data_IF_829660949876
#
_entry.id   IF_829660949876
#
_cell.length_a   1.000
_cell.length_b   1.000
_cell.length_c   1.000
_cell.angle_alpha   90.00
_cell.angle_beta   90.00
_cell.angle_gamma   90.00
#
_symmetry.space_group_name_H-M   'P 1'
#
loop_
_entity.id
_entity.type
_entity.pdbx_description
1 polymer ?
#
# COMPACT_ATOMS: atom_id res chain seq x y z
N UNK A 1 -5.37 13.28 16.33
CA UNK A 1 -6.02 14.49 15.10
C UNK A 1 -4.99 13.17 13.57
N UNK A 2 -6.22 11.85 13.81
CA UNK A 2 -5.51 11.10 12.72
C UNK A 2 -6.16 11.60 11.07
N UNK A 3 -6.01 10.64 10.48
CA UNK A 3 -5.75 10.99 9.13
C UNK A 3 -7.25 10.97 8.72
N UNK A 4 -7.89 10.26 9.58
CA UNK A 4 -9.87 10.26 9.62
C UNK A 4 -10.43 11.40 9.91
N UNK A 5 -9.66 12.56 10.24
CA UNK A 5 -10.39 13.75 10.59
C UNK A 5 -10.46 14.51 9.26
N UNK A 6 -9.81 14.39 8.08
CA UNK A 6 -9.84 14.95 7.39
C UNK A 6 -11.14 15.26 6.58
N UNK A 7 -12.15 16.30 6.65
CA UNK A 7 -13.58 16.97 6.12
C UNK A 7 -13.80 15.37 4.92
N UNK A 8 -14.58 14.42 4.70
CA UNK A 8 -15.38 13.78 3.39
C UNK A 8 -15.50 14.94 2.76
N UNK A 9 -15.03 15.20 1.62
CA UNK A 9 -14.72 15.86 0.40
C UNK A 9 -15.76 14.69 -0.50
N UNK A 10 -17.40 15.20 -0.29
CA UNK A 10 -18.55 14.88 -1.56
C UNK A 10 -18.28 15.42 -2.08
N UNK A 11 -16.93 15.99 -2.76
CA UNK A 11 -16.98 16.98 -3.57
C UNK A 11 -18.04 16.13 -4.82
N UNK A 12 -18.98 16.81 -5.56
CA UNK A 12 -19.88 16.53 -6.37
C UNK A 12 -18.78 16.62 -7.67
N UNK A 13 -19.10 15.25 -7.74
CA UNK A 13 -18.09 14.91 -9.19
C UNK A 13 -18.68 15.64 -10.66
N UNK A 14 -17.56 16.87 -10.84
CA UNK A 14 -17.52 17.93 -12.02
C UNK A 14 -16.71 16.82 -12.86
N UNK A 15 -17.38 16.31 -13.85
CA UNK A 15 -17.07 15.69 -15.42
C UNK A 15 -15.71 14.80 -15.46
N UNK A 16 -14.25 14.62 -14.48
CA UNK A 16 -13.31 14.77 -14.62
C UNK A 16 -13.27 12.97 -14.49
N UNK A 17 -12.90 12.20 -15.78
CA UNK A 17 -13.01 10.83 -14.78
C UNK A 17 -11.64 10.28 -14.07
N UNK A 18 -11.47 10.37 -12.90
CA UNK A 18 -10.60 10.05 -11.67
C UNK A 18 -9.29 9.24 -12.63
N UNK A 19 -8.16 9.73 -12.41
CA UNK A 19 -7.11 8.44 -13.26
C UNK A 19 -6.73 7.41 -12.28
N UNK A 20 -6.63 7.36 -11.23
CA UNK A 20 -6.64 6.39 -10.07
C UNK A 20 -8.17 6.87 -9.25
N UNK A 21 -8.40 4.83 -8.88
CA UNK A 21 -9.08 5.18 -7.89
C UNK A 21 -8.33 4.12 -7.31
N UNK A 22 -9.02 3.75 -5.81
CA UNK A 22 -8.45 3.07 -4.45
C UNK A 22 -9.57 3.03 -3.92
N UNK A 23 -10.02 1.71 -3.44
CA UNK A 23 -10.70 0.66 -3.10
C UNK A 23 -9.72 0.26 -1.49
N UNK A 24 -10.29 0.89 -0.10
CA UNK A 24 -9.69 0.44 1.08
C UNK A 24 -10.24 0.18 1.99
N UNK A 25 -10.06 -1.65 1.94
CA UNK A 25 -10.85 -2.22 3.03
C UNK A 25 -9.49 -2.50 4.66
N UNK A 26 -9.67 -1.82 5.37
CA UNK A 26 -8.63 -1.62 6.45
C UNK A 26 -9.18 -2.20 8.24
N UNK A 27 -8.51 -3.02 8.79
CA UNK A 27 -8.73 -4.01 9.54
C UNK A 27 -10.05 -3.15 11.19
N UNK A 28 -9.19 -1.10 10.92
CA UNK A 28 -9.64 -0.49 11.98
C UNK A 28 -11.45 -0.47 11.73
N UNK A 29 -11.55 -0.80 9.86
CA UNK A 29 -13.39 -0.01 9.64
C UNK A 29 -14.16 -1.57 8.79
N UNK A 30 -13.46 -2.17 8.48
CA UNK A 30 -13.97 -3.53 7.77
C UNK A 30 -13.17 -4.52 8.76
N UNK A 31 -14.20 -5.45 9.12
CA UNK A 31 -13.87 -6.37 10.40
C UNK A 31 -13.36 -7.85 8.80
N UNK A 32 -12.46 -8.40 9.54
CA UNK A 32 -11.21 -9.77 8.74
C UNK A 32 -11.72 -10.61 7.70
N UNK A 33 -13.43 -11.46 8.24
CA UNK A 33 -13.85 -11.99 7.66
C UNK A 33 -14.72 -11.30 6.01
N UNK A 34 -14.67 -10.18 6.35
CA UNK A 34 -15.53 -9.67 5.04
C UNK A 34 -14.17 -8.84 3.93
N UNK A 35 -12.72 -8.54 4.99
CA UNK A 35 -11.77 -8.02 3.95
C UNK A 35 -11.48 -9.68 3.37
N UNK A 36 -11.29 -10.92 3.67
CA UNK A 36 -11.39 -11.72 3.15
C UNK A 36 -12.75 -12.11 2.05
N UNK A 37 -13.48 -12.01 2.17
CA UNK A 37 -14.24 -12.28 1.30
C UNK A 37 -14.15 -11.30 0.02
N UNK A 38 -13.70 -9.41 0.23
CA UNK A 38 -13.14 -8.58 -0.62
C UNK A 38 -12.08 -9.34 -1.24
N UNK A 39 -11.02 -10.15 -0.70
CA UNK A 39 -10.35 -10.22 -1.43
C UNK A 39 -10.05 -11.41 -2.41
N UNK A 40 -11.03 -12.93 -1.74
CA UNK A 40 -11.58 -13.27 -2.98
C UNK A 40 -12.14 -12.90 -4.03
N UNK A 41 -13.43 -11.94 -4.15
CA UNK A 41 -13.59 -11.32 -4.82
C UNK A 41 -12.68 -10.51 -6.06
N UNK A 42 -11.76 -9.94 -5.33
CA UNK A 42 -10.68 -9.05 -6.03
C UNK A 42 -9.46 -10.60 -6.79
N UNK A 43 -9.55 -11.33 -6.44
CA UNK A 43 -8.69 -12.63 -6.85
C UNK A 43 -9.77 -12.82 -8.17
N UNK A 44 -10.82 -12.65 -8.34
CA UNK A 44 -11.10 -13.00 -9.65
C UNK A 44 -10.90 -12.02 -11.01
N UNK A 45 -10.43 -11.10 -10.42
CA UNK A 45 -10.34 -10.16 -11.60
C UNK A 45 -8.94 -10.65 -12.42
N UNK A 46 -8.15 -11.46 -11.96
CA UNK A 46 -6.86 -12.34 -12.72
C UNK A 46 -5.50 -10.63 -12.05
N UNK A 47 -4.78 -11.24 -13.53
CA UNK A 47 -3.74 -10.34 -13.20
C UNK A 47 -3.90 -9.49 -14.76
N UNK A 48 -4.17 -8.09 -14.61
CA UNK A 48 -4.06 -6.86 -15.94
C UNK A 48 -3.17 -5.57 -15.50
N UNK A 49 -3.35 -5.39 -16.69
CA UNK A 49 -2.69 -3.49 -16.05
C UNK A 49 -2.59 -2.93 -15.68
N UNK A 50 -4.49 -2.49 -15.57
CA UNK A 50 -5.30 -1.54 -15.26
C UNK A 50 -5.32 -1.45 -13.27
N UNK A 51 -5.24 -2.55 -12.80
CA UNK A 51 -4.76 -2.29 -11.92
C UNK A 51 -4.08 -3.16 -10.55
N UNK A 52 -3.71 -3.30 -9.53
CA UNK A 52 -2.97 -3.22 -8.51
C UNK A 52 -3.71 -4.07 -7.44
N UNK A 53 -3.30 -4.97 -6.67
CA UNK A 53 -3.89 -5.55 -5.41
C UNK A 53 -2.94 -5.59 -4.14
N UNK A 54 -3.52 -4.72 -3.03
CA UNK A 54 -2.11 -4.75 -1.95
C UNK A 54 -3.38 -5.85 -0.95
N UNK A 55 -2.65 -6.91 -0.44
CA UNK A 55 -3.02 -7.73 0.48
C UNK A 55 -2.21 -7.99 1.79
N UNK A 56 -3.01 -7.88 2.91
CA UNK A 56 -1.80 -8.46 3.84
C UNK A 56 -2.87 -8.01 5.13
N UNK A 57 -1.89 -8.75 6.34
CA UNK A 57 -3.01 -9.05 7.16
C UNK A 57 -4.02 -7.85 7.61
N UNK A 58 -3.80 -6.80 7.70
CA UNK A 58 -4.39 -5.50 8.04
C UNK A 58 -5.41 -4.87 6.61
N UNK A 59 -4.90 -5.34 6.21
CA UNK A 59 -5.64 -4.57 4.74
C UNK A 59 -5.89 -5.25 3.77
N UNK A 60 -6.94 -4.69 2.87
CA UNK A 60 -7.35 -5.49 1.01
C UNK A 60 -7.80 -4.34 0.21
N UNK A 61 -6.55 -3.67 -0.62
CA UNK A 61 -7.15 -2.77 -1.42
C UNK A 61 -6.69 -2.76 -2.56
N UNK A 62 -7.34 -2.17 -3.00
CA UNK A 62 -7.49 -2.27 -4.83
C UNK A 62 -7.25 -0.72 -5.06
N UNK A 63 -5.68 -0.89 -6.19
CA UNK A 63 -5.34 0.56 -7.08
C UNK A 63 -5.77 0.32 -8.37
N UNK A 64 -6.94 1.22 -9.18
CA UNK A 64 -7.10 0.95 -10.25
C UNK A 64 -7.00 2.10 -11.35
N UNK A 65 -6.23 2.04 -12.92
CA UNK A 65 -6.49 3.13 -13.57
C UNK A 65 -7.66 2.74 -14.83
N UNK A 66 -8.93 3.84 -14.33
CA UNK A 66 -9.95 3.11 -14.92
C UNK A 66 -10.12 3.21 -16.22
N UNK A 67 -9.07 3.87 -16.82
CA UNK A 67 -8.50 3.85 -18.44
C UNK A 67 -8.13 2.90 -19.22
N UNK A 68 -7.50 1.92 -18.34
CA UNK A 68 -7.09 0.44 -18.77
C UNK A 68 -7.94 -0.41 -17.92
N UNK A 69 -8.87 -0.78 -16.91
CA UNK A 69 -9.48 -1.78 -16.46
C UNK A 69 -10.50 -2.27 -16.86
N UNK A 70 -10.35 -3.55 -17.24
CA UNK A 70 -11.34 -4.14 -18.42
C UNK A 70 -12.59 -4.08 -17.21
N UNK A 71 -13.51 -3.69 -17.31
CA UNK A 71 -14.74 -3.79 -16.32
C UNK A 71 -15.49 -3.15 -15.64
N UNK A 72 -16.40 -3.19 -14.37
CA UNK A 72 -17.05 -2.17 -13.56
C UNK A 72 -16.06 -2.66 -12.18
N UNK A 73 -15.89 -1.13 -11.20
CA UNK A 73 -15.31 -1.31 -10.32
C UNK A 73 -16.12 -2.43 -9.27
N UNK A 74 -15.09 -3.17 -8.08
CA UNK A 74 -15.60 -4.00 -7.34
C UNK A 74 -16.39 -2.93 -6.59
N UNK A 75 -17.59 -4.02 -5.56
CA UNK A 75 -18.23 -3.04 -4.65
C UNK A 75 -17.65 -3.06 -3.96
N UNK A 76 -17.27 -1.48 -2.82
CA UNK A 76 -16.65 -1.29 -1.85
C UNK A 76 -17.46 -2.02 -0.32
N UNK A 77 -17.03 -3.36 0.23
CA UNK A 77 -17.32 -3.37 1.42
C UNK A 77 -17.98 -2.71 2.15
N UNK A 78 -18.95 -2.60 3.19
CA UNK A 78 -19.42 -1.56 4.17
C UNK A 78 -17.97 -1.06 4.92
N UNK A 79 -18.09 0.12 5.17
CA UNK A 79 -16.83 0.43 6.00
C UNK A 79 -15.58 0.77 5.57
N UNK A 80 -15.70 0.37 4.24
CA UNK A 80 -14.16 0.44 3.08
C UNK A 80 -14.29 1.99 3.10
N UNK A 81 -13.34 2.70 2.49
CA UNK A 81 -12.73 4.39 1.57
C UNK A 81 -12.77 3.46 0.39
N UNK A 82 -13.12 4.42 -0.65
CA UNK A 82 -13.11 4.74 -2.10
C UNK A 82 -12.35 6.49 -2.38
N UNK A 83 -11.05 6.54 -3.02
CA UNK A 83 -10.14 7.27 -3.06
C UNK A 83 -9.97 7.93 -4.00
N UNK A 84 -9.89 8.51 -4.50
CA UNK A 84 -9.42 9.06 -6.22
C UNK A 84 -8.09 10.14 -6.23
N UNK A 85 -7.21 9.85 -6.99
CA UNK A 85 -6.44 10.99 -7.30
C UNK A 85 -5.31 10.92 -6.26
N UNK A 86 -5.24 12.19 -5.71
CA UNK A 86 -4.88 12.61 -4.56
C UNK A 86 -4.67 11.76 -3.53
N UNK A 87 -6.18 11.66 -2.99
CA UNK A 87 -6.45 10.82 -1.96
C UNK A 87 -5.79 9.26 -2.13
N UNK A 88 -5.97 8.68 -3.28
CA UNK A 88 -5.55 7.41 -3.33
C UNK A 88 -4.16 7.48 -3.60
N UNK A 89 -3.00 8.30 -3.99
CA UNK A 89 -1.68 8.90 -4.05
C UNK A 89 -1.14 8.54 -2.46
N UNK A 90 -1.90 9.58 -1.77
CA UNK A 90 -1.56 10.29 -0.78
C UNK A 90 -1.76 8.88 0.34
N UNK A 91 -2.99 8.20 0.50
CA UNK A 91 -2.87 6.68 1.02
C UNK A 91 -1.77 5.74 0.64
N UNK A 92 -1.88 5.50 -0.51
CA UNK A 92 -0.68 4.25 -0.72
C UNK A 92 0.78 4.71 -0.32
N UNK A 93 1.16 5.91 -0.32
CA UNK A 93 2.39 6.67 -0.09
C UNK A 93 2.57 6.64 1.78
N UNK A 94 1.42 7.20 2.32
CA UNK A 94 1.47 6.66 3.63
C UNK A 94 1.63 5.27 4.21
N UNK A 95 0.81 4.26 3.43
CA UNK A 95 1.59 2.85 3.82
C UNK A 95 2.34 2.33 3.42
N UNK A 96 3.11 2.91 2.47
CA UNK A 96 4.51 2.83 2.11
C UNK A 96 5.30 3.36 3.01
N UNK A 97 5.37 4.65 3.71
CA UNK A 97 6.02 5.03 4.75
C UNK A 97 5.52 4.36 6.01
N UNK A 98 5.01 3.51 6.00
CA UNK A 98 4.53 3.12 7.55
C UNK A 98 3.60 4.15 8.22
N UNK A 99 3.12 5.32 8.50
CA UNK A 99 2.28 5.93 8.85
C UNK A 99 0.90 5.37 8.81
N UNK A 100 0.33 4.77 8.29
CA UNK A 100 -0.85 3.78 8.46
C UNK A 100 -0.54 2.32 8.55
N UNK A 101 0.35 2.53 9.23
CA UNK A 101 0.50 0.52 9.60
C UNK A 101 0.28 0.70 11.29
N UNK A 102 -0.17 -0.27 11.38
CA UNK A 102 -0.27 -0.86 13.07
C UNK A 102 0.87 -0.37 14.20
N UNK A 103 2.03 -0.74 13.22
CA UNK A 103 3.38 0.03 14.16
C UNK A 103 4.36 0.81 13.27
N UNK A 104 4.14 1.64 13.20
CA UNK A 104 4.75 2.74 12.42
C UNK A 104 6.12 2.46 12.19
N UNK A 105 6.51 2.98 10.84
CA UNK A 105 7.74 2.23 10.66
C UNK A 105 8.21 0.70 10.41
N UNK A 106 7.04 -0.32 10.22
CA UNK A 106 7.56 -0.99 10.35
C UNK A 106 7.94 -1.56 8.73
N UNK A 107 9.03 -1.82 8.48
CA UNK A 107 9.55 -2.24 6.91
C UNK A 107 8.90 -3.29 6.30
N UNK A 108 7.91 -3.87 6.62
CA UNK A 108 7.30 -5.06 5.98
C UNK A 108 6.14 -4.75 5.16
N UNK A 109 5.50 -3.47 5.30
CA UNK A 109 4.43 -3.36 4.39
C UNK A 109 5.39 -2.66 3.03
N UNK A 110 6.21 -2.47 2.90
CA UNK A 110 7.05 -1.62 2.17
C UNK A 110 7.44 -2.81 1.13
N UNK A 111 8.25 -3.79 1.95
CA UNK A 111 8.35 -4.95 1.17
C UNK A 111 7.86 -6.13 0.69
N UNK A 112 6.41 -5.68 0.94
CA UNK A 112 5.08 -6.17 0.33
C UNK A 112 4.99 -5.34 -1.02
N UNK A 113 4.60 -4.32 -0.70
CA UNK A 113 4.61 -3.70 -1.67
C UNK A 113 5.36 -3.95 -2.80
N UNK A 114 6.44 -3.86 -2.61
CA UNK A 114 7.76 -3.91 -3.53
C UNK A 114 7.70 -5.45 -4.22
N UNK A 115 7.36 -6.27 -3.40
CA UNK A 115 7.05 -7.65 -4.28
C UNK A 115 5.69 -7.56 -5.06
N UNK A 116 4.92 -7.18 -4.78
CA UNK A 116 3.50 -7.36 -5.69
C UNK A 116 3.78 -6.51 -6.75
N UNK A 117 4.81 -5.21 -7.09
CA UNK A 117 5.18 -4.89 -8.24
C UNK A 117 5.89 -5.24 -8.82
N UNK A 118 7.14 -6.20 -8.26
CA UNK A 118 8.05 -6.56 -9.27
C UNK A 118 7.36 -7.80 -10.14
N UNK A 119 6.13 -8.76 -9.52
CA UNK A 119 5.97 -10.15 -9.97
C UNK A 119 4.83 -9.35 -11.20
N UNK A 120 4.39 -8.06 -11.02
CA UNK A 120 3.53 -7.70 -12.22
C UNK A 120 4.32 -6.84 -12.92
N UNK A 121 5.58 -6.68 -12.59
CA UNK A 121 6.58 -6.12 -14.11
C UNK A 121 6.93 -7.17 -14.49
N UNK A 122 7.06 -8.16 -13.97
CA UNK A 122 7.84 -9.22 -14.72
C UNK A 122 7.19 -10.39 -15.90
N UNK A 123 5.22 -9.86 -15.76
CA UNK A 123 4.50 -10.74 -16.81
C UNK A 123 3.69 -9.62 -17.43
N UNK A 124 3.50 -8.46 -17.28
CA UNK A 124 3.01 -7.37 -18.26
C UNK A 124 3.46 -6.54 -17.55
N UNK A 125 3.78 -5.12 -18.72
CA UNK A 125 3.40 -3.62 -17.95
C UNK A 125 2.33 -3.01 -17.12
N UNK A 126 2.46 -2.82 -16.30
CA UNK A 126 1.27 -1.88 -15.72
C UNK A 126 0.89 -0.64 -16.40
N UNK A 127 -0.12 -0.33 -16.31
CA UNK A 127 -0.57 0.74 -16.65
C UNK A 127 0.42 2.14 -16.04
N UNK A 128 1.04 3.03 -16.66
CA UNK A 128 1.89 4.17 -16.37
C UNK A 128 1.54 4.77 -15.27
N UNK A 129 0.65 5.11 -14.82
CA UNK A 129 -0.13 5.83 -14.04
C UNK A 129 -0.22 4.99 -12.75
N UNK A 130 -0.21 3.99 -12.65
CA UNK A 130 -0.10 2.76 -11.71
C UNK A 130 1.01 2.60 -11.29
N UNK A 131 2.33 2.76 -12.35
CA UNK A 131 3.35 1.94 -12.12
C UNK A 131 4.10 3.39 -11.54
N UNK A 132 3.74 5.00 -12.25
CA UNK A 132 4.77 5.57 -11.47
C UNK A 132 4.28 6.26 -10.34
N UNK A 133 2.75 5.85 -9.67
CA UNK A 133 2.10 5.99 -8.02
C UNK A 133 3.07 4.99 -7.28
N UNK A 134 3.15 3.71 -7.62
CA UNK A 134 4.24 2.75 -6.96
C UNK A 134 5.12 2.59 -6.77
N UNK A 135 6.07 3.71 -7.85
CA UNK A 135 7.34 3.58 -7.69
C UNK A 135 7.39 4.72 -6.81
N UNK A 136 6.44 5.91 -6.50
CA UNK A 136 6.44 7.08 -5.52
C UNK A 136 6.55 6.64 -4.13
N UNK A 137 5.97 6.25 -4.17
CA UNK A 137 5.06 5.02 -3.00
C UNK A 137 6.24 4.46 -2.57
N UNK A 138 7.11 3.46 -3.30
CA UNK A 138 8.81 2.73 -2.87
C UNK A 138 9.68 3.77 -2.88
N UNK A 139 9.96 4.91 -2.78
CA UNK A 139 10.54 5.49 -2.89
C UNK A 139 10.90 6.42 -1.54
N UNK A 140 9.47 7.28 -1.58
CA UNK A 140 8.88 7.63 -0.05
C UNK A 140 8.96 6.97 0.67
N UNK A 141 8.45 5.35 0.62
CA UNK A 141 8.71 4.60 1.55
C UNK A 141 10.75 4.12 2.04
N UNK A 142 11.19 4.30 1.37
CA UNK A 142 12.69 4.18 1.28
C UNK A 142 13.16 5.49 1.90
N UNK A 143 13.13 6.46 1.97
CA UNK A 143 13.45 7.78 2.36
C UNK A 143 13.01 7.79 3.64
N UNK A 144 11.35 7.40 4.08
CA UNK A 144 10.71 7.21 5.43
C UNK A 144 12.12 6.58 6.26
N UNK A 145 11.83 5.13 6.05
CA UNK A 145 12.23 3.79 6.47
C UNK A 145 13.92 4.03 6.90
N UNK A 146 14.45 5.10 5.94
CA UNK A 146 16.15 5.99 6.61
C UNK A 146 16.36 6.92 7.59
N UNK A 147 14.85 7.26 8.44
CA UNK A 147 15.01 8.30 9.13
C UNK A 147 14.25 7.73 11.04
N UNK A 148 14.07 6.06 10.71
CA UNK A 148 13.94 5.12 11.40
C UNK A 148 15.32 4.85 12.73
N UNK A 149 15.76 5.44 13.46
CA UNK A 149 16.80 4.95 14.17
C UNK A 149 16.38 3.68 15.14
N UNK A 150 17.01 2.41 14.77
CA UNK A 150 16.99 1.71 15.99
C UNK A 150 16.34 0.21 15.31
N UNK A 151 15.99 -0.64 15.29
CA UNK A 151 15.75 -2.11 14.91
C UNK A 151 13.97 -1.65 15.08
N UNK A 152 14.05 -1.39 13.56
CA UNK A 152 12.48 -1.37 13.41
C UNK A 152 11.40 -2.16 13.99
N UNK A 153 10.00 -1.97 15.11
CA UNK A 153 9.00 -2.67 16.06
C UNK A 153 8.44 -3.82 14.48
N UNK A 154 8.57 -4.68 15.21
CA UNK A 154 7.51 -5.55 14.39
C UNK A 154 6.26 -5.37 15.10
N UNK A 155 5.00 -6.14 14.48
CA UNK A 155 4.24 -6.94 14.69
C UNK A 155 3.85 -8.03 16.04
N UNK A 156 5.11 -8.21 15.53
CA UNK A 156 5.25 -9.32 16.41
C UNK A 156 6.04 -9.19 18.12
N UNK A 157 6.88 -7.57 17.62
CA UNK A 157 7.25 -6.92 18.87
C UNK A 157 6.19 -6.77 19.76
N UNK A 158 5.27 -5.89 19.28
CA UNK A 158 3.82 -5.69 19.84
C UNK A 158 2.90 -6.85 20.41
N UNK A 159 3.13 -8.09 19.76
CA UNK A 159 2.07 -8.86 20.43
C UNK A 159 3.06 -9.31 21.61
N UNK A 160 4.91 -9.48 21.75
CA UNK A 160 5.55 -9.83 23.21
C UNK A 160 4.90 -8.94 24.18
N UNK A 161 5.34 -7.12 23.56
CA UNK A 161 4.49 -6.61 24.62
C UNK A 161 3.10 -6.32 25.00
N UNK A 162 1.86 -7.30 24.54
CA UNK A 162 0.81 -7.57 24.94
C UNK A 162 0.96 -8.83 26.04
N UNK A 163 1.85 -9.78 25.75
CA UNK A 163 2.01 -11.25 26.42
C UNK A 163 2.21 -10.37 27.87
N UNK A 164 3.66 -9.77 27.62
CA UNK A 164 4.41 -9.38 28.74
C UNK A 164 3.44 -7.95 29.97
N UNK A 165 2.59 -7.50 29.55
CA UNK A 165 1.43 -6.75 30.09
C UNK A 165 0.86 -7.56 30.96
N UNK A 166 1.00 -8.90 30.79
CA UNK A 166 -0.13 -10.12 31.80
C UNK A 166 1.01 -11.11 32.36
N UNK A 167 2.06 -11.71 31.91
CA UNK A 167 2.57 -12.74 32.42
C UNK A 167 4.08 -12.02 32.71
N UNK A 168 3.98 -10.46 32.67
CA UNK A 168 5.68 -10.11 33.28
C UNK A 168 6.22 -9.77 32.27
N UNK A 169 7.67 -9.48 33.27
CA UNK A 169 9.31 -9.70 32.20
C UNK A 169 9.32 -11.21 31.27
N UNK A 170 10.19 -11.04 30.05
CA UNK A 170 9.40 -11.91 29.44
C UNK A 170 10.89 -13.00 29.23
N UNK A 171 12.15 -12.40 29.96
CA UNK A 171 13.49 -13.00 29.79
C UNK A 171 13.08 -14.33 30.72
N UNK A 172 13.60 -15.21 29.97
CA UNK A 172 13.31 -17.22 30.33
C UNK A 172 12.15 -17.30 30.36
N UNK A 173 10.86 -16.92 29.72
CA UNK A 173 9.21 -17.01 29.80
C UNK A 173 9.01 -17.85 28.64
N UNK A 174 8.63 -18.54 28.18
CA UNK A 174 8.14 -19.97 27.49
C UNK A 174 7.21 -19.44 26.30
N UNK A 175 7.81 -19.21 25.14
CA UNK A 175 6.19 -18.81 24.28
C UNK A 175 6.21 -19.67 23.43
N UNK A 176 5.17 -19.68 23.40
CA UNK A 176 4.42 -21.30 22.39
C UNK A 176 4.67 -20.08 20.73
N UNK A 177 5.18 -20.25 19.58
CA UNK A 177 4.64 -19.39 18.51
C UNK A 177 4.29 -20.98 17.33
N UNK A 178 3.17 -20.57 17.18
CA UNK A 178 2.13 -21.36 16.26
C UNK A 178 2.39 -20.87 14.78
N UNK A 179 2.90 -21.50 14.25
CA UNK A 179 3.34 -21.04 12.48
C UNK A 179 4.85 -21.00 12.42
N UNK A 180 4.79 -21.53 11.14
CA UNK A 180 6.19 -20.49 10.87
C UNK A 180 6.76 -20.35 9.35
N UNK A 181 4.70 -19.21 9.13
CA UNK A 181 5.38 -18.73 7.80
C UNK A 181 6.01 -17.48 8.64
N UNK A 182 5.62 -16.14 7.15
CA UNK A 182 6.50 -15.21 7.64
C UNK A 182 6.19 -13.97 9.01
N UNK A 183 5.07 -14.51 9.36
CA UNK A 183 4.58 -13.82 10.63
C UNK A 183 5.16 -14.40 11.67
N UNK A 184 5.21 -15.90 12.09
CA UNK A 184 5.52 -16.95 12.62
C UNK A 184 7.05 -16.94 12.71
N UNK A 185 7.82 -16.81 11.77
CA UNK A 185 9.16 -16.57 11.92
C UNK A 185 9.89 -15.36 12.94
N UNK A 186 9.57 -14.21 11.97
CA UNK A 186 9.01 -12.98 13.42
C UNK A 186 8.80 -12.67 14.52
N UNK A 187 7.95 -13.56 14.51
CA UNK A 187 7.89 -14.19 16.38
C UNK A 187 8.56 -15.04 17.09
N UNK A 188 8.92 -15.49 16.01
CA UNK A 188 10.06 -16.61 16.69
C UNK A 188 11.62 -16.09 17.03
N UNK A 189 11.98 -15.23 16.43
CA UNK A 189 13.12 -14.17 16.11
C UNK A 189 12.80 -13.30 17.51
N UNK A 190 11.84 -12.55 17.15
CA UNK A 190 11.35 -11.40 18.29
C UNK A 190 11.25 -11.92 19.59
N UNK A 191 10.59 -13.32 19.67
CA UNK A 191 10.87 -13.82 20.93
C UNK A 191 12.22 -14.64 21.54
N UNK A 192 13.10 -14.98 21.00
CA UNK A 192 14.52 -15.22 20.93
C UNK A 192 15.34 -13.81 21.14
N UNK A 193 14.86 -12.77 20.62
CA UNK A 193 15.53 -11.54 20.82
C UNK A 193 15.55 -10.96 22.43
N UNK A 194 14.46 -11.18 23.26
CA UNK A 194 13.95 -10.66 24.36
C UNK A 194 14.07 -12.20 25.37
N UNK A 195 14.90 -12.75 24.66
CA UNK A 195 15.62 -13.69 26.37
C UNK A 195 14.56 -14.84 25.90
N UNK A 196 13.33 -14.97 25.69
CA UNK A 196 12.47 -16.20 25.98
C UNK A 196 13.18 -17.26 25.73
N UNK A 197 12.38 -18.50 26.38
CA UNK A 197 12.92 -19.76 25.74
C UNK A 197 11.70 -20.38 24.44
N UNK A 198 12.07 -20.62 23.78
CA UNK A 198 10.90 -20.13 22.19
C UNK A 198 10.71 -21.90 22.15
N UNK A 199 9.63 -21.96 21.53
CA UNK A 199 8.46 -23.40 21.18
C UNK A 199 7.74 -23.29 20.19
N UNK A 200 8.26 -24.31 18.88
CA UNK A 200 7.35 -23.90 18.07
C UNK A 200 6.39 -25.00 17.90
N UNK A 201 4.80 -24.54 17.02
CA UNK A 201 4.02 -25.67 16.28
C UNK A 201 3.48 -25.16 15.23
N UNK A 202 3.70 -26.55 14.12
CA UNK A 202 3.07 -26.16 13.38
C UNK A 202 2.49 -27.25 12.32
N UNK A 203 1.91 -27.22 11.41
CA UNK A 203 0.91 -28.46 10.75
C UNK A 203 2.59 -29.55 10.44
N UNK A 204 3.76 -28.60 9.57
CA UNK A 204 4.63 -29.51 8.77
C UNK A 204 5.78 -29.73 10.17
N UNK A 205 5.94 -30.57 10.35
CA UNK A 205 6.48 -30.92 11.90
C UNK A 205 8.25 -30.32 11.77
N UNK A 206 8.52 -31.06 10.10
CA UNK A 206 9.41 -30.72 10.36
C UNK A 206 10.21 -29.20 10.16
N UNK A 207 9.48 -28.25 9.29
CA UNK A 207 9.64 -26.74 9.47
C UNK A 207 9.10 -26.44 10.48
N UNK A 208 8.82 -27.09 11.57
CA UNK A 208 8.58 -26.43 13.10
C UNK A 208 10.23 -26.66 13.46
N UNK A 209 10.70 -27.90 13.20
CA UNK A 209 12.09 -28.77 13.96
C UNK A 209 13.26 -27.48 13.54
N UNK A 210 13.05 -27.26 12.00
CA UNK A 210 14.14 -26.29 11.77
C UNK A 210 13.56 -24.90 11.93
N UNK A 211 13.01 -24.52 11.95
CA UNK A 211 12.70 -22.70 12.56
C UNK A 211 12.94 -23.08 14.54
N UNK A 212 12.80 -23.89 15.23
CA UNK A 212 12.99 -24.15 16.24
C UNK A 212 14.61 -24.38 16.93
N UNK A 213 15.46 -24.61 15.51
CA UNK A 213 16.65 -25.53 15.56
C UNK A 213 17.46 -24.05 15.40
N UNK A 214 17.29 -23.49 14.57
CA UNK A 214 17.50 -21.80 14.45
C UNK A 214 17.85 -21.00 15.49
N UNK A 215 16.49 -21.02 16.36
CA UNK A 215 16.87 -20.34 17.66
C UNK A 215 16.78 -21.32 18.72
N UNK A 216 17.16 -22.31 18.86
CA UNK A 216 17.90 -22.82 19.78
C UNK A 216 16.42 -23.40 20.73
N UNK A 217 15.19 -23.53 20.38
CA UNK A 217 14.18 -23.81 20.86
C UNK A 217 13.97 -24.69 20.72
N UNK A 218 12.21 -25.66 21.32
CA UNK A 218 12.01 -26.68 21.02
C UNK A 218 10.75 -26.85 20.10
N UNK A 219 10.08 -27.96 20.08
CA UNK A 219 8.85 -28.23 19.31
C UNK A 219 7.80 -28.78 20.20
N UNK A 220 6.54 -28.46 19.94
CA UNK A 220 5.50 -29.52 19.99
C UNK A 220 4.59 -29.84 19.53
N UNK A 221 3.74 -30.77 19.22
CA UNK A 221 2.96 -31.53 17.73
C UNK A 221 2.02 -30.23 17.69
N UNK A 222 1.66 -30.23 16.38
CA UNK A 222 0.26 -29.34 16.02
C UNK A 222 -0.79 -29.91 15.92
N UNK A 223 -2.04 -29.59 16.58
CA UNK A 223 -3.57 -30.40 16.07
C UNK A 223 -3.48 -31.27 17.27
N UNK A 224 -2.82 -31.78 18.38
CA UNK A 224 -2.63 -33.06 19.44
C UNK A 224 -3.17 -32.49 20.14
N UNK A 225 -4.52 -33.03 21.14
CA UNK A 225 -4.61 -32.63 22.21
C UNK A 225 -3.95 -33.01 23.25
N UNK A 226 -3.50 -32.37 24.87
CA UNK A 226 -2.56 -32.84 25.30
C UNK A 226 -1.54 -32.45 25.29
N UNK A 227 -1.07 -31.58 24.02
CA UNK A 227 -0.03 -31.23 23.69
C UNK A 227 0.89 -30.68 24.51
N UNK A 228 -0.12 -29.45 25.12
CA UNK A 228 0.35 -28.57 25.79
C UNK A 228 0.98 -29.14 27.61
N UNK A 229 0.26 -30.83 27.49
CA UNK A 229 0.89 -31.60 29.09
C UNK A 229 2.44 -31.75 29.11
N UNK A 230 2.90 -31.73 27.66
CA UNK A 230 4.45 -31.92 27.98
C UNK A 230 5.66 -30.48 28.25
N UNK A 231 4.36 -29.16 28.51
CA UNK A 231 4.82 -28.14 28.52
C UNK A 231 4.30 -27.06 29.53
N UNK A 232 4.35 -27.92 30.50
CA UNK A 232 3.86 -27.28 31.96
C UNK A 232 4.16 -25.77 32.12
N UNK A 233 5.01 -24.81 31.09
CA UNK A 233 5.59 -23.49 31.82
C UNK A 233 5.12 -22.99 30.76
N UNK A 234 4.15 -23.07 29.60
CA UNK A 234 3.86 -21.73 28.30
C UNK A 234 3.24 -20.80 29.39
N UNK A 235 4.06 -19.18 28.87
CA UNK A 235 3.40 -18.30 29.52
C UNK A 235 3.20 -17.26 28.70
N UNK A 236 3.34 -17.69 27.29
CA UNK A 236 2.19 -16.77 26.19
C UNK A 236 2.14 -17.71 24.86
N UNK A 237 1.31 -17.54 24.33
CA UNK A 237 1.23 -18.01 22.97
C UNK A 237 0.90 -16.91 21.92
N UNK A 238 1.87 -16.98 20.72
CA UNK A 238 1.51 -16.17 19.55
C UNK A 238 0.99 -17.02 18.65
N UNK A 239 -0.17 -16.53 17.63
CA UNK A 239 -0.64 -17.62 16.48
C UNK A 239 -0.64 -16.69 15.42
N UNK A 240 -0.11 -17.55 14.74
CA UNK A 240 0.08 -16.84 13.39
C UNK A 240 0.40 -17.91 11.84
N UNK A 241 -0.87 -18.27 11.42
CA UNK A 241 -1.27 -19.44 10.40
C UNK A 241 -2.41 -18.91 9.49
N UNK A 242 -2.19 -19.48 8.91
CA UNK A 242 -3.60 -19.84 7.59
C UNK A 242 -4.80 -20.93 8.42
N UNK A 243 -5.74 -20.71 8.25
CA UNK A 243 -6.94 -21.20 8.77
C UNK A 243 -7.02 -21.30 10.35
N UNK A 244 -7.63 -22.52 10.71
CA UNK A 244 -7.80 -23.02 12.30
C UNK A 244 -6.64 -23.61 12.90
N UNK A 245 -6.37 -22.96 14.07
CA UNK A 245 -5.62 -23.16 15.16
C UNK A 245 -6.50 -24.56 15.67
N UNK A 246 -5.80 -25.91 15.43
CA UNK A 246 -6.56 -26.78 16.21
C UNK A 246 -6.39 -27.20 17.70
N UNK A 247 -7.14 -26.32 18.49
CA UNK A 247 -6.48 -26.55 19.98
C UNK A 247 -7.30 -28.02 20.68
N UNK A 248 -6.87 -28.92 21.15
CA UNK A 248 -8.28 -29.81 21.72
C UNK A 248 -8.56 -29.32 23.28
N UNK A 249 -9.50 -29.85 23.77
CA UNK A 249 -10.09 -29.39 24.87
C UNK A 249 -9.75 -29.17 25.91
N UNK A 250 -8.37 -29.88 26.41
CA UNK A 250 -7.48 -30.28 27.58
C UNK A 250 -6.48 -29.03 27.76
N UNK A 251 -6.12 -28.95 26.04
CA UNK A 251 -5.15 -27.92 26.23
C UNK A 251 -5.93 -26.36 25.98
N UNK A 252 -7.09 -26.33 25.52
CA UNK A 252 -8.30 -24.89 25.46
C UNK A 252 -8.05 -24.39 27.09
N UNK A 253 -8.54 -25.78 27.98
CA UNK A 253 -8.98 -25.68 29.20
C UNK A 253 -7.36 -25.31 30.16
N UNK A 254 -6.57 -25.54 29.82
CA UNK A 254 -5.05 -24.88 30.77
C UNK A 254 -4.90 -23.82 30.35
N UNK A 255 -5.08 -23.55 29.10
CA UNK A 255 -4.52 -21.91 28.64
C UNK A 255 -6.02 -21.05 29.35
N UNK A 256 -7.17 -21.49 29.51
CA UNK A 256 -7.81 -20.50 30.18
C UNK A 256 -7.60 -20.41 31.90
N UNK A 257 -7.65 -21.56 32.52
CA UNK A 257 -7.11 -21.82 33.78
C UNK A 257 -5.84 -21.32 34.16
N UNK A 258 -5.13 -21.30 33.35
CA UNK A 258 -3.25 -20.32 34.40
C UNK A 258 -3.42 -19.00 33.48
N UNK A 259 -4.53 -18.45 32.71
CA UNK A 259 -4.79 -17.36 32.24
C UNK A 259 -3.62 -16.83 31.57
N UNK A 260 -3.12 -17.57 30.35
CA UNK A 260 -2.19 -17.51 29.40
C UNK A 260 -2.66 -16.56 28.04
N UNK A 261 -1.49 -15.52 28.33
CA UNK A 261 -2.08 -14.84 26.77
C UNK A 261 -1.80 -15.00 26.05
N UNK A 262 -3.13 -15.22 24.62
CA UNK A 262 -3.15 -15.54 23.45
C UNK A 262 -2.90 -14.41 22.73
N UNK A 263 -2.29 -14.18 21.79
CA UNK A 263 -2.33 -13.20 21.03
C UNK A 263 -2.15 -13.57 19.21
N UNK A 264 -3.75 -13.18 18.68
CA UNK A 264 -3.48 -13.85 17.52
C UNK A 264 -3.27 -13.06 16.26
N UNK A 265 -2.39 -13.22 15.77
CA UNK A 265 -1.87 -12.40 14.53
C UNK A 265 -2.24 -12.76 12.91
N UNK A 266 -3.22 -14.00 13.08
CA UNK A 266 -3.54 -14.54 11.73
C UNK A 266 -4.95 -13.84 11.39
N UNK A 267 -5.33 -13.16 10.41
CA UNK A 267 -6.13 -12.62 9.30
C UNK A 267 -6.91 -13.71 8.23
N UNK A 268 -8.13 -14.43 8.64
CA UNK A 268 -8.80 -14.12 9.47
C UNK A 268 -7.98 -15.01 10.82
N UNK A 269 -9.13 -14.25 12.35
CA UNK A 269 -8.72 -15.46 13.26
C UNK A 269 -8.22 -16.42 13.13
N UNK A 270 -7.37 -17.13 13.80
CA UNK A 270 -7.11 -18.73 13.58
C UNK A 270 -7.42 -19.53 14.81
N UNK A 271 -7.75 -18.79 16.02
CA UNK A 271 -8.14 -19.29 17.08
C UNK A 271 -9.87 -18.83 17.02
N UNK A 272 -10.46 -20.31 17.55
CA UNK A 272 -11.76 -20.57 17.35
C UNK A 272 -12.81 -19.54 18.51
N UNK A 273 -13.52 -19.20 18.08
CA UNK A 273 -14.44 -18.08 18.82
C UNK A 273 -14.98 -18.51 20.40
N UNK A 274 -15.22 -19.87 20.63
CA UNK A 274 -15.45 -20.29 21.87
C UNK A 274 -13.98 -20.18 22.93
N UNK A 275 -12.63 -20.64 22.52
CA UNK A 275 -11.74 -19.89 22.90
C UNK A 275 -11.28 -19.21 23.25
N UNK A 276 -11.68 -18.07 22.44
CA UNK A 276 -11.38 -16.44 22.52
C UNK A 276 -12.64 -15.89 23.43
N UNK A 277 -13.73 -16.11 23.94
CA UNK A 277 -14.69 -15.77 24.50
C UNK A 277 -14.06 -16.43 25.97
N UNK A 278 -13.80 -17.41 25.78
CA UNK A 278 -13.17 -18.67 27.30
C UNK A 278 -12.20 -17.85 27.81
N UNK A 279 -11.03 -16.96 27.15
CA UNK A 279 -9.59 -16.59 27.22
C UNK A 279 -10.33 -14.63 27.74
N UNK A 280 -11.38 -14.39 27.27
CA UNK A 280 -11.64 -12.83 27.62
C UNK A 280 -10.95 -11.65 27.37
N UNK A 281 -10.55 -11.35 28.19
CA UNK A 281 -8.92 -9.95 28.22
C UNK A 281 -7.84 -10.90 27.91
N UNK A 282 -7.59 -12.12 28.16
CA UNK A 282 -6.49 -12.72 28.02
C UNK A 282 -6.28 -13.14 26.49
N UNK A 283 -7.04 -13.15 25.41
CA UNK A 283 -6.92 -13.00 24.07
C UNK A 283 -6.82 -11.44 23.53
N UNK A 284 -6.32 -11.70 22.31
CA UNK A 284 -5.86 -10.31 21.49
C UNK A 284 -5.52 -10.51 19.99
N UNK A 285 -6.73 -10.20 19.27
CA UNK A 285 -6.57 -10.55 17.94
C UNK A 285 -5.61 -9.27 17.10
N UNK A 286 -5.33 -9.19 15.74
CA UNK A 286 -4.52 -8.83 15.21
C UNK A 286 -4.95 -7.36 14.76
N UNK A 287 -6.82 -7.53 14.78
CA UNK A 287 -6.97 -6.09 14.74
C UNK A 287 -7.33 -5.03 15.47
N UNK A 288 -7.06 -5.49 16.79
CA UNK A 288 -6.76 -4.94 18.32
C UNK A 288 -5.61 -4.67 18.70
N UNK A 289 -4.63 -5.15 17.81
CA UNK A 289 -3.32 -4.71 17.97
C UNK A 289 -3.10 -3.53 17.15
N UNK A 290 -3.76 -2.85 15.98
CA UNK A 290 -3.81 -1.95 15.31
C UNK A 290 -4.35 -0.75 15.72
N UNK A 291 -5.11 -1.13 16.72
CA UNK A 291 -5.33 0.54 17.56
C UNK A 291 -4.36 0.98 18.66
N UNK A 292 -3.54 0.20 18.83
CA UNK A 292 -2.47 0.77 19.92
C UNK A 292 -1.80 2.18 19.02
N UNK A 293 -1.25 2.69 19.78
CA UNK A 293 -0.59 4.22 19.02
C UNK A 293 1.18 3.92 19.48
N UNK A 294 1.43 2.81 19.04
CA UNK A 294 2.69 2.80 19.06
C UNK A 294 4.08 3.90 18.18
N UNK A 295 3.73 4.95 17.98
CA UNK A 295 4.41 5.70 16.94
C UNK A 295 5.33 6.41 17.00
N UNK A 296 6.09 6.86 16.24
CA UNK A 296 7.21 7.45 16.11
C UNK A 296 6.95 8.60 17.05
N UNK A 297 8.11 9.32 17.50
CA UNK A 297 7.80 10.06 18.44
C UNK A 297 7.60 11.95 16.90
N UNK A 298 6.37 12.78 17.63
CA UNK A 298 5.73 13.91 16.91
C UNK A 298 6.21 14.87 15.85
N UNK A 299 8.24 14.45 16.02
CA UNK A 299 8.69 14.99 14.80
C UNK A 299 8.55 14.40 13.93
N UNK A 300 8.90 12.79 13.87
CA UNK A 300 9.14 12.07 12.56
C UNK A 300 7.99 12.00 11.88
N UNK A 301 6.23 11.65 13.06
CA UNK A 301 5.27 12.23 12.66
C UNK A 301 5.27 13.20 11.71
N UNK A 302 5.02 14.25 11.96
CA UNK A 302 4.97 15.85 10.99
C UNK A 302 6.14 14.99 10.10
N UNK A 303 7.07 15.12 10.16
CA UNK A 303 7.87 14.85 8.58
C UNK A 303 7.99 13.84 7.97
N UNK A 304 6.99 12.83 8.27
CA UNK A 304 6.25 11.64 7.14
C UNK A 304 5.14 12.38 6.69
N UNK A 305 4.26 13.27 7.36
CA UNK A 305 3.27 13.49 6.82
C UNK A 305 3.35 14.51 5.73
N UNK A 306 4.40 15.30 6.00
CA UNK A 306 5.22 16.23 4.65
C UNK A 306 5.48 15.41 3.65
N UNK A 307 6.68 14.55 3.85
CA UNK A 307 6.84 13.86 2.72
C UNK A 307 5.86 13.47 2.15
N UNK A 308 4.81 12.93 2.65
CA UNK A 308 3.45 12.09 1.86
C UNK A 308 2.80 12.95 1.16
N UNK A 309 2.59 13.93 1.90
CA UNK A 309 1.82 14.91 1.47
C UNK A 309 2.37 15.94 0.04
N UNK A 310 3.64 16.00 -0.22
CA UNK A 310 4.57 16.24 -1.37
C UNK A 310 4.81 15.25 -2.46
N UNK A 311 4.75 14.51 -2.05
CA UNK A 311 5.11 13.21 -2.77
C UNK A 311 3.65 13.28 -3.61
N UNK A 312 2.75 13.09 -2.86
CA UNK A 312 1.29 12.80 -3.58
C UNK A 312 0.62 14.28 -4.33
N UNK A 313 1.29 15.33 -4.21
CA UNK A 313 1.09 16.39 -4.75
C UNK A 313 1.63 16.52 -5.90
N UNK A 314 3.44 15.88 -6.31
CA UNK A 314 4.05 15.61 -7.32
C UNK A 314 3.40 15.10 -7.92
N UNK A 315 3.02 13.54 -7.37
CA UNK A 315 2.44 12.76 -8.38
C UNK A 315 0.94 13.31 -9.29
N UNK A 316 0.06 13.60 -8.53
CA UNK A 316 -0.79 14.22 -9.21
C UNK A 316 -0.51 15.69 -10.03
N UNK A 317 0.71 16.41 -9.78
CA UNK A 317 0.86 17.22 -10.91
C UNK A 317 1.19 16.85 -12.06
N UNK A 318 2.37 15.48 -11.85
CA UNK A 318 2.93 14.77 -12.95
C UNK A 318 1.56 14.36 -14.38
N UNK A 319 0.51 13.32 -13.05
CA UNK A 319 -1.16 13.18 -13.77
C UNK A 319 -1.21 14.01 -14.89
N UNK A 320 -1.62 15.27 -14.22
CA UNK A 320 -2.58 16.65 -14.91
C UNK A 320 -1.38 16.86 -16.09
N UNK A 321 -0.27 17.03 -15.72
CA UNK A 321 1.17 17.58 -17.23
C UNK A 321 0.79 16.41 -18.10
N UNK A 322 0.97 14.79 -17.87
CA UNK A 322 0.94 14.14 -18.75
C UNK A 322 -0.63 14.13 -19.57
N UNK A 323 -2.11 14.30 -18.52
CA UNK A 323 -2.93 14.65 -19.68
C UNK A 323 -2.96 15.86 -20.61
N UNK A 324 -2.41 16.99 -19.98
CA UNK A 324 -1.71 17.83 -20.97
C UNK A 324 -1.38 18.00 -22.36
N UNK A 325 -0.40 16.71 -22.28
CA UNK A 325 0.29 16.45 -23.33
C UNK A 325 -0.08 15.86 -24.80
N UNK A 326 -1.84 15.24 -25.18
CA UNK A 326 -2.08 16.05 -26.46
C UNK A 326 -2.64 16.61 -26.54
N UNK A 327 -3.23 18.24 -26.12
CA UNK A 327 -3.56 18.82 -26.30
C UNK A 327 -2.28 20.14 -26.36
N UNK A 328 -1.62 19.81 -26.04
CA UNK A 328 -0.10 20.52 -26.42
C UNK A 328 0.46 19.65 -27.68
N UNK A 329 0.89 19.14 -28.14
CA UNK A 329 0.71 18.21 -28.96
C UNK A 329 -0.11 18.85 -30.30
N UNK A 330 -1.34 18.46 -29.97
CA UNK A 330 -2.48 19.06 -31.45
C UNK A 330 -2.00 21.05 -31.62
N UNK A 331 -2.05 21.62 -30.24
CA UNK A 331 -1.83 23.20 -30.77
C UNK A 331 -0.31 23.05 -31.39
N UNK A 332 0.55 22.75 -30.98
CA UNK A 332 1.75 22.56 -32.06
C UNK A 332 1.70 21.86 -33.19
N UNK A 333 1.40 20.66 -33.67
CA UNK A 333 1.09 20.56 -34.93
C UNK A 333 0.18 21.64 -35.56
N UNK A 334 -0.92 21.81 -35.10
CA UNK A 334 -1.98 22.81 -35.57
C UNK A 334 -1.27 23.91 -36.19
N UNK A 335 -0.69 24.90 -35.63
CA UNK A 335 0.62 25.99 -35.45
C UNK A 335 1.51 26.01 -37.06
N UNK A 336 2.23 25.07 -36.42
CA UNK A 336 3.05 24.44 -37.79
C UNK A 336 2.25 23.83 -38.77
N UNK A 337 1.33 23.51 -39.23
CA UNK A 337 0.82 23.09 -40.34
C UNK A 337 0.70 24.52 -40.71
N UNK A 338 -0.10 25.47 -40.05
CA UNK A 338 -0.36 26.66 -40.57
C UNK A 338 0.77 27.74 -41.24
N UNK A 339 2.02 27.26 -40.26
CA UNK A 339 3.51 28.07 -40.42
C UNK A 339 3.85 27.79 -42.02
N UNK A 340 3.80 26.32 -42.24
CA UNK A 340 4.39 25.33 -43.84
C UNK A 340 3.50 25.81 -44.38
N UNK A 341 1.95 25.86 -44.74
CA UNK A 341 1.28 26.01 -45.13
C UNK A 341 1.52 27.85 -46.28
N UNK A 342 1.54 28.83 -45.16
CA UNK A 342 2.12 29.70 -45.39
C UNK A 342 3.29 29.84 -45.91
N UNK A 343 4.66 29.88 -45.22
CA UNK A 343 5.77 30.03 -46.00
C UNK A 343 5.70 29.14 -47.55
N UNK A 344 4.84 27.72 -47.86
CA UNK A 344 4.86 27.02 -49.55
C UNK A 344 4.15 28.32 -50.29
N UNK A 345 2.78 28.95 -49.82
CA UNK A 345 1.91 29.92 -50.39
C UNK A 345 2.94 31.19 -50.95
N UNK A 346 3.60 31.47 -50.18
CA UNK A 346 4.59 32.47 -50.11
C UNK A 346 5.82 32.15 -51.58
N UNK A 347 6.52 30.56 -51.37
CA UNK A 347 7.09 30.34 -52.13
C UNK A 347 6.65 30.34 -53.87
N UNK A 348 4.83 29.74 -53.53
CA UNK A 348 4.55 30.10 -54.77
C UNK A 348 4.28 31.17 -55.70
N UNK A 349 3.89 32.28 -54.24
CA UNK A 349 3.77 33.44 -55.12
C UNK A 349 4.78 34.73 -55.39
N UNK A 350 5.96 34.19 -55.18
CA UNK A 350 7.18 34.67 -54.98
C UNK A 350 8.63 33.83 -55.68
N UNK A 351 8.26 33.19 -56.69
CA UNK A 351 8.93 32.11 -57.76
C UNK A 351 10.80 32.92 -57.80
N UNK A 352 10.88 33.87 -57.30
CA UNK A 352 12.17 34.65 -57.90
C UNK A 352 12.66 34.36 -55.92
N UNK A 353 12.64 34.36 -55.33
CA UNK A 353 13.35 34.43 -53.86
C UNK A 353 14.10 32.73 -54.24
N UNK A 354 15.66 33.68 -53.72
CA UNK A 354 16.40 32.27 -53.45
C UNK A 354 16.36 31.39 -51.75
N UNK A 355 16.43 30.38 -52.37
CA UNK A 355 16.78 29.33 -51.53
C UNK A 355 17.50 30.15 -49.59
N UNK A 356 18.03 30.61 -50.01
CA UNK A 356 18.64 31.43 -48.80
C UNK A 356 17.77 32.15 -48.63
N UNK A 357 16.53 33.49 -48.94
CA UNK A 357 16.03 33.99 -48.67
C UNK A 357 14.74 33.22 -47.90
N UNK A 358 14.18 32.11 -48.63
CA UNK A 358 13.14 31.05 -48.29
C UNK A 358 13.76 30.91 -46.94
N UNK A 359 14.92 30.34 -46.37
CA UNK A 359 15.65 29.96 -45.56
C UNK A 359 15.17 31.00 -44.31
N UNK A 360 15.60 32.11 -44.80
CA UNK A 360 15.60 32.97 -43.37
C UNK A 360 14.09 33.48 -43.41
N UNK A 361 13.28 33.20 -44.09
CA UNK A 361 11.40 33.25 -43.35
C UNK A 361 11.16 32.47 -43.08
N UNK A 362 11.93 30.72 -43.62
CA UNK A 362 11.28 29.75 -43.00
C UNK A 362 11.40 29.66 -41.12
N UNK A 363 12.92 30.03 -40.91
CA UNK A 363 13.50 30.64 -39.61
C UNK A 363 12.70 31.80 -38.98
N UNK A 364 12.16 32.98 -39.97
CA UNK A 364 11.62 33.96 -39.00
C UNK A 364 10.29 33.32 -38.40
N UNK A 365 9.66 32.46 -39.46
CA UNK A 365 8.60 32.11 -39.52
C UNK A 365 8.36 31.06 -37.90
N UNK A 366 9.31 30.60 -38.36
CA UNK A 366 9.18 29.35 -36.99
C UNK A 366 9.34 30.06 -35.88
N UNK A 367 10.09 30.78 -35.48
CA UNK A 367 10.69 32.25 -34.55
C UNK A 367 9.13 32.23 -34.09
N UNK A 368 8.56 33.43 -35.04
CA UNK A 368 7.35 33.55 -34.82
C UNK A 368 6.19 33.10 -33.95
N UNK A 369 6.14 32.18 -34.67
CA UNK A 369 4.99 31.00 -34.42
C UNK A 369 5.52 29.96 -33.02
N UNK A 370 7.12 30.07 -32.69
CA UNK A 370 7.28 29.39 -31.34
C UNK A 370 6.86 30.79 -30.51
N UNK A 371 7.31 32.14 -30.71
CA UNK A 371 7.01 33.00 -29.53
C UNK A 371 5.23 33.45 -28.86
N UNK A 372 4.57 33.32 -30.26
CA UNK A 372 3.30 33.15 -30.14
C UNK A 372 2.32 31.89 -29.02
N UNK A 373 2.53 30.89 -29.59
CA UNK A 373 2.40 29.66 -28.63
C UNK A 373 2.93 29.38 -27.00
N UNK A 374 4.39 29.88 -26.99
CA UNK A 374 5.26 30.00 -26.05
C UNK A 374 3.95 29.79 -24.77
N UNK A 375 3.59 30.95 -24.47
CA UNK A 375 2.88 31.75 -22.98
C UNK A 375 1.52 30.40 -23.34
N UNK A 376 0.50 30.41 -24.17
CA UNK A 376 -0.39 28.88 -23.83
C UNK A 376 -0.02 27.48 -23.50
N UNK A 377 1.22 27.26 -24.15
CA UNK A 377 2.29 26.04 -23.59
C UNK A 377 3.04 25.78 -22.34
N UNK A 378 3.13 27.09 -21.75
CA UNK A 378 4.07 27.04 -20.30
C UNK A 378 2.14 27.22 -19.70
N UNK A 379 1.27 27.54 -19.82
CA UNK A 379 0.09 28.02 -19.04
C UNK A 379 -0.56 25.87 -18.81
N UNK A 380 -0.59 26.08 -20.27
CA UNK A 380 -0.98 24.27 -20.23
C UNK A 380 -0.17 23.38 -19.56
N UNK A 381 0.93 23.59 -19.19
CA UNK A 381 2.26 22.74 -18.41
C UNK A 381 1.88 23.12 -17.10
N UNK A 382 2.01 24.39 -16.55
CA UNK A 382 2.03 24.73 -15.18
C UNK A 382 0.87 24.27 -14.65
N UNK A 383 -0.79 24.68 -14.87
CA UNK A 383 -1.96 24.59 -14.61
C UNK A 383 -2.71 23.83 -15.65
N UNK A 384 -2.73 22.46 -15.79
CA UNK A 384 -3.22 21.76 -16.85
C UNK A 384 -4.83 21.44 -16.34
N UNK A 385 -5.75 22.82 -16.24
CA UNK A 385 -7.03 22.44 -16.12
C UNK A 385 -7.67 22.15 -17.48
N UNK A 386 -8.97 21.34 -17.00
CA UNK A 386 -10.01 20.66 -18.48
C UNK A 386 -10.31 22.13 -19.09
N UNK A 387 -10.72 23.04 -18.43
CA UNK A 387 -10.98 24.11 -19.04
C UNK A 387 -9.96 25.03 -19.58
N UNK A 388 -8.90 25.32 -19.22
CA UNK A 388 -7.90 26.05 -19.96
C UNK A 388 -7.28 24.74 -21.19
N UNK A 389 -7.71 23.17 -20.96
CA UNK A 389 -7.12 22.55 -22.34
C UNK A 389 -8.39 22.61 -23.29
N UNK A 390 -9.81 22.96 -23.18
CA UNK A 390 -10.85 23.52 -23.77
C UNK A 390 -10.68 24.27 -24.57
N UNK A 391 -9.95 25.49 -23.48
CA UNK A 391 -9.95 26.74 -24.21
C UNK A 391 -8.74 26.82 -25.37
N UNK A 392 -7.97 25.89 -24.89
CA UNK A 392 -6.34 25.87 -25.80
C UNK A 392 -6.85 25.27 -26.83
N UNK A 393 -7.81 24.33 -27.04
CA UNK A 393 -8.18 23.59 -28.38
C UNK A 393 -9.10 24.44 -29.16
N UNK A 394 -10.20 25.21 -28.38
CA UNK A 394 -11.14 26.25 -29.28
C UNK A 394 -10.16 26.98 -29.66
N UNK A 395 -9.33 27.79 -29.75
CA UNK A 395 -8.56 28.96 -29.76
C UNK A 395 -7.89 28.48 -30.92
N UNK A 396 -7.02 27.24 -31.25
CA UNK A 396 -6.13 26.37 -31.93
C UNK A 396 -6.94 25.64 -33.23
N UNK A 397 -7.89 25.11 -32.89
CA UNK A 397 -8.77 24.80 -33.80
C UNK A 397 -8.86 23.41 -34.12
N UNK A 398 -8.36 22.57 -32.83
CA UNK A 398 -8.32 21.60 -32.82
C UNK A 398 -8.79 20.39 -31.76
#
# INVERSE_FOLDING_TARGET
MTLLDLPRSTSAIGSRRAAVVAIVAHARSVPSLRREAFAAELAAFGEGPGHVIVHTCHRVEIYVAPATFPGELPSPPPGALVLDDVDAAQHLISVACGLDSAVIGEAQILHQIRETIADRQADRALDPVLDRLFQAALHAGRTAHAWFTGSPRSLADVALDRIAERAGPLEGRRILVVGVGRMGRLATFASMRRGCAVVVANRGAERAAQLAHEVGGTTLPFGVDDALAGADDVDGVIVAIGGDWLVGPRDAARLVERGVPVVDLSSPPAVAMPLQDALGPGFVSVDELADDDHGPGERVRRRLESLVSRTGRDYCHWIRTRDAVPAIQAVVESAESHRRAEVEWLRRRLPSLSDEDLGLVDQMSHRLVAALIHAPLVALNEDPSPDLERAARELFGV
#
